data_IF_666193442224
#
_entry.id   IF_666193442224
#
_cell.length_a   1.000
_cell.length_b   1.000
_cell.length_c   1.000
_cell.angle_alpha   90.00
_cell.angle_beta   90.00
_cell.angle_gamma   90.00
#
_symmetry.space_group_name_H-M   'P 1'
#
loop_
_entity.id
_entity.type
_entity.pdbx_description
1 polymer ?
#
# COMPACT_ATOMS: atom_id res chain seq x y z
N UNK A 1 11.89 -2.26 -21.30
CA UNK A 1 10.63 -2.35 -21.77
C UNK A 1 10.09 -3.42 -22.08
N UNK A 2 10.11 -4.15 -22.45
CA UNK A 2 9.55 -6.05 -22.51
C UNK A 2 9.55 -6.40 -21.50
N UNK A 3 9.67 -6.41 -20.47
CA UNK A 3 9.14 -7.28 -19.21
C UNK A 3 7.91 -6.04 -18.54
N UNK A 4 6.94 -4.82 -19.29
CA UNK A 4 6.00 -4.62 -19.04
C UNK A 4 5.29 -5.26 -19.67
N UNK A 5 5.42 -5.44 -21.00
CA UNK A 5 4.76 -5.81 -22.31
C UNK A 5 4.41 -7.33 -21.89
N UNK A 6 4.94 -8.12 -21.54
CA UNK A 6 4.85 -9.41 -20.96
C UNK A 6 4.00 -9.74 -19.59
N UNK A 7 4.51 -8.78 -18.96
CA UNK A 7 3.61 -8.74 -17.51
C UNK A 7 1.98 -8.69 -17.83
N UNK A 8 1.67 -7.50 -18.92
CA UNK A 8 1.05 -7.62 -19.26
C UNK A 8 0.08 -8.52 -19.82
N UNK A 9 0.86 -9.18 -20.93
CA UNK A 9 -0.30 -10.64 -21.70
C UNK A 9 -0.33 -11.36 -20.21
N UNK A 10 0.85 -11.63 -19.85
CA UNK A 10 0.57 -12.39 -18.86
C UNK A 10 -0.84 -12.51 -17.81
N UNK A 11 -0.74 -11.19 -17.33
CA UNK A 11 -2.12 -11.06 -16.69
C UNK A 11 -3.42 -11.44 -17.59
N UNK A 12 -3.36 -10.91 -19.04
CA UNK A 12 -4.63 -11.36 -19.66
C UNK A 12 -4.68 -12.83 -19.84
N UNK A 13 -3.86 -13.43 -20.54
CA UNK A 13 -4.12 -14.75 -20.56
C UNK A 13 -4.08 -15.77 -19.59
N UNK A 14 -3.99 -15.48 -18.18
CA UNK A 14 -4.59 -15.79 -16.57
C UNK A 14 -6.04 -15.60 -16.92
N UNK A 15 -6.46 -14.42 -17.29
CA UNK A 15 -7.90 -14.04 -16.99
C UNK A 15 -8.75 -15.03 -17.87
N UNK A 16 -8.19 -14.99 -19.31
CA UNK A 16 -9.10 -15.82 -20.05
C UNK A 16 -9.32 -17.15 -19.33
N UNK A 17 -8.00 -17.94 -18.67
CA UNK A 17 -7.80 -19.07 -17.84
C UNK A 17 -9.12 -18.92 -16.88
N UNK A 18 -8.93 -17.87 -15.93
CA UNK A 18 -10.00 -18.05 -15.20
C UNK A 18 -11.32 -17.94 -15.86
N UNK A 19 -11.63 -17.22 -16.86
CA UNK A 19 -13.00 -17.20 -17.31
C UNK A 19 -13.36 -18.69 -17.72
N UNK A 20 -12.51 -19.21 -18.22
CA UNK A 20 -12.61 -20.90 -19.23
C UNK A 20 -12.90 -21.42 -18.08
N UNK A 21 -12.32 -21.40 -16.61
CA UNK A 21 -12.66 -22.23 -15.29
C UNK A 21 -14.05 -21.95 -15.00
N UNK A 22 -14.90 -20.70 -14.67
CA UNK A 22 -15.58 -20.54 -14.43
C UNK A 22 -15.80 -21.19 -12.96
N UNK A 23 -14.74 -20.11 -11.86
CA UNK A 23 -14.79 -20.94 -10.53
C UNK A 23 -14.87 -19.54 -9.62
N UNK A 24 -15.12 -18.48 -10.22
CA UNK A 24 -14.99 -16.94 -9.61
C UNK A 24 -13.36 -16.47 -9.89
N UNK A 25 -13.38 -15.63 -8.95
CA UNK A 25 -12.09 -14.56 -8.80
C UNK A 25 -10.56 -15.48 -8.45
N UNK A 26 -9.92 -15.57 -9.03
CA UNK A 26 -8.62 -16.04 -8.45
C UNK A 26 -8.14 -15.65 -6.78
N UNK A 27 -8.60 -14.24 -6.48
CA UNK A 27 -8.03 -13.92 -5.70
C UNK A 27 -9.09 -14.54 -4.37
N UNK A 28 -10.18 -15.69 -4.41
CA UNK A 28 -10.89 -16.29 -3.64
C UNK A 28 -10.45 -18.20 -3.59
N UNK A 29 -9.45 -18.17 -4.55
CA UNK A 29 -8.77 -19.80 -4.96
C UNK A 29 -8.06 -19.97 -3.70
N UNK A 30 -8.42 -21.29 -3.29
CA UNK A 30 -7.66 -21.87 -2.25
C UNK A 30 -6.87 -23.44 -3.17
N UNK A 31 -6.07 -23.54 -2.08
CA UNK A 31 -5.27 -24.57 -2.80
C UNK A 31 -5.82 -25.67 -3.36
N UNK A 32 -6.95 -26.38 -3.11
CA UNK A 32 -7.59 -27.19 -3.99
C UNK A 32 -7.90 -26.88 -5.47
N UNK A 33 -8.36 -25.43 -5.53
CA UNK A 33 -8.76 -24.84 -6.49
C UNK A 33 -6.95 -24.72 -7.92
N UNK A 34 -6.41 -24.92 -7.12
CA UNK A 34 -5.07 -24.87 -8.05
C UNK A 34 -4.35 -26.28 -8.26
N UNK A 35 -4.97 -27.55 -7.15
CA UNK A 35 -4.77 -28.48 -7.52
C UNK A 35 -5.07 -29.09 -8.52
N UNK A 36 -6.86 -28.82 -8.65
CA UNK A 36 -7.40 -28.77 -10.16
C UNK A 36 -7.01 -28.23 -11.25
N UNK A 37 -6.88 -26.92 -11.33
CA UNK A 37 -6.12 -26.06 -12.29
C UNK A 37 -5.22 -26.96 -12.75
N UNK A 38 -4.02 -27.59 -12.21
CA UNK A 38 -2.73 -28.37 -12.03
C UNK A 38 -3.09 -29.72 -12.84
N UNK A 39 -4.59 -30.22 -12.94
CA UNK A 39 -4.79 -31.61 -13.77
C UNK A 39 -5.82 -31.00 -14.75
N UNK A 40 -6.76 -29.72 -14.73
CA UNK A 40 -7.36 -29.69 -16.35
C UNK A 40 -6.27 -29.15 -16.79
N UNK A 41 -5.41 -28.41 -17.05
CA UNK A 41 -3.94 -28.09 -17.29
C UNK A 41 -3.45 -29.19 -18.26
N UNK A 42 -2.53 -30.31 -17.74
CA UNK A 42 -2.53 -31.39 -18.15
C UNK A 42 -3.07 -32.21 -18.31
N UNK A 43 -4.61 -32.13 -18.00
CA UNK A 43 -5.66 -33.31 -19.12
C UNK A 43 -5.49 -32.23 -20.69
N UNK A 44 -6.18 -31.32 -20.93
CA UNK A 44 -5.95 -30.33 -22.27
C UNK A 44 -4.42 -30.23 -22.73
N UNK A 45 -3.05 -30.29 -22.38
CA UNK A 45 -1.98 -30.08 -23.13
C UNK A 45 -1.17 -30.77 -22.93
N UNK A 46 -1.23 -31.63 -21.69
CA UNK A 46 -0.08 -32.85 -21.86
C UNK A 46 1.20 -32.30 -21.02
N UNK A 47 1.15 -31.73 -20.75
CA UNK A 47 2.11 -30.97 -19.72
C UNK A 47 1.61 -30.29 -18.07
N UNK A 48 2.57 -31.07 -17.37
CA UNK A 48 2.11 -31.18 -15.55
C UNK A 48 2.71 -29.57 -15.11
N UNK A 49 1.93 -29.06 -14.88
CA UNK A 49 2.58 -27.75 -13.96
C UNK A 49 2.40 -27.90 -12.51
N UNK A 50 3.30 -27.65 -11.60
CA UNK A 50 3.07 -28.04 -10.20
C UNK A 50 2.70 -26.68 -9.53
N UNK A 51 1.75 -26.89 -8.60
CA UNK A 51 0.37 -26.12 -8.17
C UNK A 51 1.45 -24.94 -7.14
N UNK A 52 2.78 -24.90 -7.03
CA UNK A 52 3.61 -23.80 -6.51
C UNK A 52 3.83 -22.83 -7.99
N UNK A 53 4.12 -23.41 -8.81
CA UNK A 53 4.28 -22.86 -10.12
C UNK A 53 2.76 -22.35 -9.99
N UNK A 54 1.71 -22.44 -10.48
CA UNK A 54 0.68 -21.90 -10.38
C UNK A 54 0.05 -20.83 -9.33
N UNK A 55 0.78 -21.24 -8.48
CA UNK A 55 0.19 -20.21 -7.27
C UNK A 55 1.47 -18.52 -7.40
N UNK A 56 2.71 -19.27 -8.04
CA UNK A 56 3.08 -17.53 -8.44
C UNK A 56 2.98 -16.93 -9.49
N UNK A 57 2.23 -17.79 -10.67
CA UNK A 57 1.79 -16.96 -11.78
C UNK A 57 0.58 -16.55 -11.76
N UNK A 58 0.01 -16.72 -10.41
CA UNK A 58 -1.35 -16.35 -10.00
C UNK A 58 -1.03 -14.99 -8.47
N UNK A 59 0.29 -14.86 -8.70
CA UNK A 59 0.69 -14.07 -7.41
C UNK A 59 0.33 -14.47 -6.07
N UNK A 60 0.28 -15.51 -5.67
CA UNK A 60 -0.39 -16.34 -4.25
C UNK A 60 1.00 -16.43 -3.64
N UNK A 61 2.07 -16.36 -4.56
CA UNK A 61 3.43 -16.77 -3.55
C UNK A 61 4.15 -15.32 -4.53
N UNK A 62 5.66 -15.18 -3.59
CA UNK A 62 6.09 -14.36 -4.31
C UNK A 62 7.34 -14.92 -5.21
N UNK A 63 7.37 -14.21 -6.22
CA UNK A 63 8.43 -14.92 -7.40
C UNK A 63 8.92 -14.20 -8.09
N UNK A 64 10.31 -14.03 -8.42
CA UNK A 64 11.42 -12.95 -8.55
C UNK A 64 12.06 -12.88 -9.96
N UNK A 65 11.41 -13.79 -10.91
CA UNK A 65 11.87 -14.13 -12.19
C UNK A 65 10.72 -13.96 -12.95
N UNK A 66 11.01 -14.00 -14.36
CA UNK A 66 9.74 -14.07 -15.63
C UNK A 66 9.49 -15.81 -15.24
N UNK A 67 8.11 -16.04 -15.46
CA UNK A 67 7.98 -17.27 -16.03
C UNK A 67 8.55 -18.23 -16.82
N UNK A 68 9.26 -19.38 -16.76
CA UNK A 68 9.88 -20.13 -17.69
C UNK A 68 8.91 -19.85 -19.28
N UNK A 69 9.19 -19.90 -20.55
CA UNK A 69 8.81 -19.69 -21.73
C UNK A 69 8.10 -21.28 -21.84
N UNK A 70 7.89 -21.82 -21.53
CA UNK A 70 7.52 -23.55 -21.58
C UNK A 70 6.44 -23.34 -20.58
N UNK A 71 6.49 -22.96 -19.52
CA UNK A 71 5.15 -22.14 -18.63
C UNK A 71 4.32 -21.34 -19.40
N UNK A 72 4.70 -20.06 -19.69
CA UNK A 72 3.65 -19.39 -20.88
C UNK A 72 3.36 -20.10 -21.72
N UNK A 73 3.61 -20.96 -22.36
CA UNK A 73 3.19 -21.66 -23.93
C UNK A 73 1.96 -22.61 -23.27
N UNK A 74 2.11 -23.16 -21.89
CA UNK A 74 1.36 -24.21 -21.61
C UNK A 74 0.12 -23.54 -21.22
N UNK A 75 0.39 -22.24 -20.61
CA UNK A 75 -1.25 -21.73 -20.12
C UNK A 75 -2.11 -20.95 -21.24
N UNK A 76 -0.90 -20.44 -22.12
CA UNK A 76 -1.45 -20.04 -23.48
C UNK A 76 -2.17 -21.32 -24.29
N UNK A 77 -1.83 -22.29 -24.58
CA UNK A 77 -2.66 -23.57 -25.01
C UNK A 77 -3.52 -24.06 -24.08
N UNK A 78 -3.45 -23.54 -23.01
CA UNK A 78 -4.82 -23.94 -22.09
C UNK A 78 -5.94 -22.97 -22.41
N UNK A 79 -5.04 -21.57 -22.86
CA UNK A 79 -6.37 -20.74 -22.50
C UNK A 79 -7.22 -21.18 -24.43
N UNK A 80 -6.58 -21.96 -25.32
CA UNK A 80 -7.14 -22.68 -26.17
C UNK A 80 -6.25 -21.68 -27.89
N UNK A 81 -4.87 -21.05 -27.46
CA UNK A 81 -3.86 -20.32 -28.29
C UNK A 81 -2.92 -21.58 -28.61
N UNK A 82 -2.26 -21.47 -29.80
CA UNK A 82 -1.36 -22.23 -30.41
C UNK A 82 -0.13 -22.90 -28.87
N UNK A 83 0.61 -21.06 -28.92
CA UNK A 83 1.34 -21.10 -27.91
C UNK A 83 1.14 -19.74 -27.43
N UNK A 84 2.62 -19.18 -26.70
CA UNK A 84 2.40 -17.98 -26.32
C UNK A 84 2.50 -16.84 -27.29
N UNK A 85 3.33 -17.16 -28.39
CA UNK A 85 3.64 -16.09 -29.44
C UNK A 85 2.15 -15.87 -29.84
N UNK A 86 1.30 -16.38 -30.29
CA UNK A 86 0.18 -16.62 -31.11
C UNK A 86 -0.44 -16.25 -30.23
N UNK A 87 -0.67 -16.27 -28.59
CA UNK A 87 -1.46 -15.48 -27.88
C UNK A 87 -1.36 -13.80 -28.01
N UNK A 88 0.01 -13.82 -28.10
CA UNK A 88 0.71 -12.40 -28.01
C UNK A 88 -0.30 -11.55 -29.33
N UNK A 89 0.09 -12.36 -30.24
CA UNK A 89 -0.41 -11.86 -31.41
C UNK A 89 -1.84 -11.40 -31.90
N UNK A 90 -2.87 -12.41 -31.35
CA UNK A 90 -4.14 -12.42 -31.45
C UNK A 90 -4.67 -11.37 -30.47
N UNK A 91 -4.41 -11.35 -29.67
CA UNK A 91 -4.55 -10.68 -28.35
C UNK A 91 -4.03 -8.58 -28.60
N UNK A 92 -3.06 -8.92 -29.49
CA UNK A 92 -2.51 -7.53 -29.86
C UNK A 92 -3.59 -6.94 -31.61
N UNK A 93 -4.17 -7.90 -31.44
CA UNK A 93 -5.02 -7.52 -33.45
C UNK A 93 -6.64 -7.79 -32.68
N UNK A 94 -7.32 -7.60 -31.88
CA UNK A 94 -8.58 -7.53 -31.21
C UNK A 94 -9.02 -5.74 -30.67
N UNK A 95 -8.07 -5.03 -31.12
CA UNK A 95 -8.50 -3.70 -31.02
C UNK A 95 -9.20 -3.19 -31.84
N UNK A 96 -9.63 -3.60 -32.63
CA UNK A 96 -10.62 -3.01 -33.54
C UNK A 96 -11.85 -3.83 -34.56
N UNK A 97 -13.26 -2.93 -34.47
CA UNK A 97 -14.41 -3.54 -34.71
C UNK A 97 -15.19 -4.01 -33.32
N UNK A 98 -15.82 -3.30 -32.99
CA UNK A 98 -17.58 -3.67 -32.13
C UNK A 98 -18.65 -2.70 -32.94
N UNK A 99 -19.70 -4.14 -33.44
CA UNK A 99 -20.90 -3.32 -33.78
C UNK A 99 -21.82 -3.45 -32.85
N UNK A 100 -22.87 -3.14 -32.54
CA UNK A 100 -23.43 -2.82 -31.58
C UNK A 100 -24.78 -4.03 -30.88
N UNK A 101 -25.30 -3.73 -29.39
CA UNK A 101 -26.06 -4.39 -28.67
C UNK A 101 -27.38 -4.07 -29.42
N UNK A 102 -27.94 -5.08 -28.85
CA UNK A 102 -29.57 -5.61 -28.91
C UNK A 102 -30.05 -5.56 -27.44
N UNK A 103 -31.25 -4.65 -27.00
CA UNK A 103 -32.23 -4.77 -25.97
C UNK A 103 -32.86 -6.18 -25.98
N UNK A 104 -32.96 -7.20 -24.74
CA UNK A 104 -34.24 -7.64 -24.58
C UNK A 104 -34.81 -7.58 -23.61
N UNK A 105 -36.09 -6.97 -22.82
CA UNK A 105 -36.72 -6.98 -21.47
C UNK A 105 -37.47 -8.27 -20.75
N UNK A 106 -37.65 -8.11 -19.53
CA UNK A 106 -38.06 -8.66 -18.79
C UNK A 106 -39.64 -9.44 -18.93
N UNK A 107 -39.44 -10.66 -18.57
CA UNK A 107 -41.36 -10.89 -17.71
C UNK A 107 -40.62 -12.08 -16.85
N UNK A 108 -41.61 -12.51 -16.16
CA UNK A 108 -42.66 -11.47 -14.89
C UNK A 108 -42.67 -12.06 -13.29
N UNK A 109 -43.06 -11.65 -12.33
CA UNK A 109 -43.65 -12.00 -10.92
C UNK A 109 -44.80 -12.64 -11.12
N UNK A 110 -45.12 -13.91 -10.29
CA UNK A 110 -46.33 -13.63 -9.77
C UNK A 110 -46.38 -14.89 -8.61
N UNK A 111 -46.85 -14.13 -7.96
CA UNK A 111 -47.20 -14.70 -6.41
C UNK A 111 -48.00 -16.20 -6.08
N UNK A 112 -47.51 -16.32 -4.89
CA UNK A 112 -48.37 -16.97 -4.02
C UNK A 112 -47.73 -17.46 -2.22
N UNK A 113 -47.90 -16.77 -1.56
CA UNK A 113 -49.02 -17.21 -0.55
C UNK A 113 -48.52 -18.62 0.57
N UNK A 114 -48.80 -18.35 1.39
CA UNK A 114 -49.33 -18.75 2.70
C UNK A 114 -49.22 -20.47 3.22
N UNK A 115 -48.39 -20.07 5.03
CA UNK A 115 -49.06 -21.54 6.10
C UNK A 115 -48.42 -22.49 5.94
N UNK A 116 -48.01 -22.91 7.33
CA UNK A 116 -48.26 -24.02 7.84
C UNK A 116 -48.13 -25.10 7.93
N UNK A 117 -47.85 -26.53 8.11
CA UNK A 117 -48.29 -27.06 9.35
C UNK A 117 -46.85 -28.26 9.77
N UNK A 118 -46.61 -28.73 10.54
CA UNK A 118 -45.98 -29.79 11.43
C UNK A 118 -46.01 -30.60 10.98
N UNK A 119 -45.08 -31.67 11.54
CA UNK A 119 -44.32 -33.04 11.63
C UNK A 119 -43.00 -33.41 11.84
N UNK A 120 -42.47 -33.57 13.30
CA UNK A 120 -42.54 -34.79 13.95
C UNK A 120 -41.55 -35.51 13.45
N UNK A 121 -40.25 -36.14 13.95
CA UNK A 121 -40.38 -37.71 14.72
C UNK A 121 -38.57 -37.48 15.09
N UNK A 122 -38.39 -37.40 16.47
CA UNK A 122 -38.19 -38.79 17.16
C UNK A 122 -36.26 -38.89 17.33
N UNK A 123 -35.88 -38.65 17.92
CA UNK A 123 -35.42 -39.47 19.22
C UNK A 123 -33.94 -39.35 19.97
N UNK A 124 -33.80 -39.89 21.53
CA UNK A 124 -34.71 -39.53 22.73
C UNK A 124 -33.17 -39.11 23.69
N UNK A 125 -33.77 -38.36 24.92
CA UNK A 125 -33.36 -38.58 25.89
C UNK A 125 -32.25 -39.13 26.46
N UNK A 126 -31.47 -39.28 27.23
CA UNK A 126 -30.37 -39.45 28.12
C UNK A 126 -30.51 -38.88 29.37
N UNK A 127 -30.76 -39.98 30.70
CA UNK A 127 -30.64 -38.92 31.89
C UNK A 127 -29.43 -38.99 32.55
N UNK A 128 -29.88 -37.80 33.48
CA UNK A 128 -29.22 -37.55 34.78
C UNK A 128 -29.28 -38.61 35.62
N UNK A 129 -27.76 -39.14 35.91
CA UNK A 129 -27.55 -39.91 37.39
C UNK A 129 -26.42 -39.32 38.20
N UNK A 130 -27.00 -38.77 39.18
CA UNK A 130 -25.87 -38.24 40.69
C UNK A 130 -25.01 -39.46 40.47
N UNK A 131 -23.48 -39.25 41.05
CA UNK A 131 -22.84 -39.56 41.35
C UNK A 131 -21.53 -39.11 42.65
N UNK A 132 -21.11 -39.49 43.46
CA UNK A 132 -20.68 -38.99 44.89
C UNK A 132 -19.66 -38.01 44.00
N UNK A 133 -18.88 -37.13 45.32
CA UNK A 133 -18.06 -36.09 45.62
C UNK A 133 -16.79 -37.46 45.92
N UNK A 134 -15.85 -37.53 45.75
CA UNK A 134 -14.43 -38.04 46.09
C UNK A 134 -13.45 -38.36 45.18
N UNK A 135 -12.48 -37.25 45.10
CA UNK A 135 -11.24 -37.09 44.38
C UNK A 135 -10.97 -35.75 43.85
N UNK A 136 -11.05 -34.69 44.48
CA UNK A 136 -11.22 -33.30 44.31
C UNK A 136 -9.56 -32.96 45.03
N UNK A 137 -8.51 -33.60 45.37
CA UNK A 137 -7.35 -32.66 45.83
C UNK A 137 -6.46 -33.31 45.32
N UNK A 138 -6.62 -34.07 44.02
CA UNK A 138 -5.49 -34.39 43.58
C UNK A 138 -5.24 -33.47 42.02
N UNK A 139 -6.01 -33.44 41.53
CA UNK A 139 -6.18 -32.34 40.24
C UNK A 139 -6.41 -31.13 40.57
N UNK A 140 -6.55 -30.65 41.70
CA UNK A 140 -6.86 -28.80 41.95
C UNK A 140 -4.59 -28.96 42.34
N UNK A 141 -4.33 -30.05 43.32
CA UNK A 141 -2.90 -29.82 42.79
C UNK A 141 -1.80 -29.85 41.58
N UNK A 142 -2.63 -30.53 40.45
CA UNK A 142 -1.79 -29.74 38.94
C UNK A 142 -1.98 -29.39 38.55
N UNK A 143 -3.77 -28.64 38.80
CA UNK A 143 -4.03 -27.10 38.55
C UNK A 143 -3.02 -25.80 39.18
N UNK A 144 -2.54 -26.11 40.69
CA UNK A 144 -2.14 -25.29 41.31
C UNK A 144 -0.32 -25.52 40.24
N UNK A 145 0.03 -26.61 40.44
CA UNK A 145 1.52 -26.95 39.98
C UNK A 145 1.89 -26.63 38.39
N UNK A 146 0.52 -26.39 37.79
CA UNK A 146 0.51 -26.41 36.68
C UNK A 146 0.66 -23.94 36.39
N UNK A 147 -0.23 -23.71 36.90
CA UNK A 147 -0.09 -21.99 37.47
C UNK A 147 1.14 -21.51 37.75
N UNK A 148 1.61 -22.07 38.83
CA UNK A 148 3.17 -21.50 39.60
C UNK A 148 4.32 -21.88 38.42
N UNK A 149 4.04 -23.01 37.43
CA UNK A 149 4.85 -23.55 36.87
C UNK A 149 4.81 -22.19 35.23
N UNK A 150 3.88 -22.12 34.97
CA UNK A 150 3.73 -20.42 34.12
C UNK A 150 3.77 -19.62 34.57
N UNK A 151 4.07 -19.16 35.97
CA UNK A 151 4.07 -18.19 36.48
C UNK A 151 5.76 -17.91 36.61
N UNK A 152 6.49 -18.96 37.23
CA UNK A 152 7.93 -19.36 36.84
C UNK A 152 8.65 -18.81 35.54
N UNK A 153 7.61 -19.63 34.23
CA UNK A 153 8.22 -19.44 33.14
C UNK A 153 8.23 -17.61 32.92
N UNK A 154 7.07 -16.81 32.95
CA UNK A 154 6.29 -15.67 32.64
C UNK A 154 7.76 -14.44 33.46
N UNK A 155 7.87 -15.04 34.82
CA UNK A 155 9.47 -14.38 35.91
C UNK A 155 10.50 -14.59 35.32
N UNK A 156 10.70 -15.86 34.85
CA UNK A 156 12.10 -15.98 33.87
C UNK A 156 11.94 -15.14 32.73
N UNK A 157 10.94 -15.36 31.82
CA UNK A 157 10.69 -14.41 30.82
C UNK A 157 10.81 -12.97 30.65
N UNK A 158 10.03 -12.46 32.30
CA UNK A 158 10.26 -10.98 32.67
C UNK A 158 11.58 -10.89 32.55
N UNK A 159 12.26 -11.46 33.54
CA UNK A 159 13.82 -10.83 34.18
C UNK A 159 14.75 -11.35 32.72
N UNK A 160 14.52 -12.25 32.27
CA UNK A 160 15.21 -11.85 30.63
C UNK A 160 15.14 -10.75 29.80
N UNK A 161 14.06 -10.46 29.53
CA UNK A 161 13.17 -8.95 29.08
C UNK A 161 14.17 -7.81 29.30
N UNK A 162 14.56 -8.02 30.71
CA UNK A 162 14.84 -7.02 31.92
C UNK A 162 16.31 -6.53 31.80
N UNK A 163 16.88 -8.09 30.95
CA UNK A 163 18.02 -7.97 31.02
C UNK A 163 18.80 -6.38 29.97
N UNK A 164 19.92 -5.77 30.65
CA UNK A 164 20.04 -4.29 30.35
C UNK A 164 20.92 -4.27 29.01
N UNK A 165 20.40 -4.27 27.31
CA UNK A 165 20.90 -4.19 26.72
C UNK A 165 22.04 -3.50 26.70
N UNK A 166 23.36 -4.39 25.93
CA UNK A 166 24.27 -3.99 26.33
C UNK A 166 24.59 -2.68 25.37
N UNK A 167 24.88 -1.46 25.64
CA UNK A 167 25.04 -0.03 24.96
C UNK A 167 26.08 -0.34 23.85
N UNK A 168 25.50 0.03 22.98
CA UNK A 168 26.83 0.14 21.56
C UNK A 168 27.25 1.23 21.08
N UNK A 169 28.55 1.29 21.07
CA UNK A 169 28.79 2.81 20.48
C UNK A 169 29.17 3.25 18.92
N UNK A 170 27.84 4.05 19.06
CA UNK A 170 27.95 4.89 17.55
C UNK A 170 28.92 5.11 16.57
N UNK A 171 30.19 5.48 17.70
CA UNK A 171 31.25 6.11 16.83
C UNK A 171 32.13 4.62 15.70
N UNK A 172 32.04 3.83 16.26
CA UNK A 172 32.59 2.31 15.62
C UNK A 172 32.05 1.87 14.04
N UNK A 173 31.13 2.70 13.68
CA UNK A 173 30.06 2.47 12.55
C UNK A 173 30.22 3.42 11.71
N UNK A 174 30.27 2.73 10.37
CA UNK A 174 30.01 3.76 9.23
C UNK A 174 28.96 3.49 8.41
N UNK A 175 28.48 4.49 8.25
CA UNK A 175 26.67 4.42 7.22
C UNK A 175 26.85 5.42 5.84
N UNK A 176 26.74 5.65 4.94
CA UNK A 176 26.43 6.66 4.09
C UNK A 176 25.56 5.48 2.88
N UNK A 177 25.60 6.78 1.75
CA UNK A 177 24.74 6.16 0.38
C UNK A 177 25.04 6.52 -0.90
N UNK A 178 25.22 6.19 -1.41
CA UNK A 178 25.38 6.81 -3.26
C UNK A 178 24.13 6.57 -4.22
N UNK A 179 23.41 8.00 -4.64
CA UNK A 179 22.85 7.67 -5.73
C UNK A 179 23.21 6.70 -6.98
N UNK A 180 22.06 6.34 -7.71
CA UNK A 180 22.74 6.02 -8.98
C UNK A 180 22.22 6.65 -9.89
N UNK A 181 21.55 7.75 -10.02
CA UNK A 181 21.07 8.60 -10.56
C UNK A 181 20.29 10.02 -9.88
N UNK A 182 20.66 10.78 -10.32
CA UNK A 182 20.56 12.22 -9.12
C UNK A 182 19.21 12.63 -9.22
N UNK A 183 18.29 12.49 -10.20
CA UNK A 183 16.72 12.77 -10.28
C UNK A 183 15.99 11.19 -10.40
N UNK A 184 14.47 11.36 -10.24
CA UNK A 184 14.02 10.14 -11.02
C UNK A 184 13.55 9.37 -9.80
N UNK A 185 12.78 8.50 -10.50
CA UNK A 185 12.54 6.56 -10.13
C UNK A 185 12.40 5.50 -11.11
N UNK A 186 11.99 4.59 -10.90
CA UNK A 186 13.01 4.27 -9.46
C UNK A 186 14.40 4.35 -10.08
N UNK A 187 15.23 4.76 -8.50
CA UNK A 187 16.47 4.83 -8.17
C UNK A 187 16.92 3.98 -7.14
N UNK A 188 18.09 3.05 -7.99
CA UNK A 188 18.83 2.33 -6.71
C UNK A 188 20.25 3.39 -6.13
N UNK A 189 19.88 2.91 -4.81
CA UNK A 189 20.75 3.45 -3.81
C UNK A 189 21.65 2.46 -3.39
N UNK A 190 23.20 2.83 -3.46
CA UNK A 190 23.76 1.85 -2.52
C UNK A 190 24.28 2.45 -0.91
N UNK A 191 24.04 1.98 -0.40
CA UNK A 191 24.11 1.78 1.42
C UNK A 191 25.80 1.33 1.03
N UNK A 192 26.60 2.21 1.98
CA UNK A 192 27.77 2.19 2.50
C UNK A 192 27.96 1.99 3.57
N UNK A 193 28.45 0.53 4.46
CA UNK A 193 28.38 0.42 5.91
C UNK A 193 29.77 -0.36 6.10
N UNK A 194 30.26 -0.06 7.94
CA UNK A 194 31.11 -0.31 8.45
C UNK A 194 30.15 -1.05 9.88
N UNK A 195 30.01 -2.16 10.10
CA UNK A 195 29.67 -3.10 11.20
C UNK A 195 30.58 -3.67 11.75
N UNK A 196 31.66 -4.02 11.86
CA UNK A 196 32.83 -5.40 12.02
C UNK A 196 32.56 -5.26 13.38
N UNK A 197 32.09 -4.32 14.55
CA UNK A 197 32.14 -4.17 15.58
C UNK A 197 31.14 -4.93 16.34
N UNK A 198 30.19 -4.92 15.62
CA UNK A 198 29.07 -5.56 16.03
C UNK A 198 29.23 -6.81 17.03
N UNK A 199 30.09 -7.47 16.90
CA UNK A 199 30.22 -9.04 18.01
C UNK A 199 29.49 -9.99 17.15
N UNK A 200 28.64 -10.49 18.48
CA UNK A 200 27.37 -11.23 18.00
C UNK A 200 26.17 -10.83 17.48
N UNK A 201 25.92 -9.65 17.36
CA UNK A 201 24.86 -8.62 17.20
C UNK A 201 24.07 -9.64 15.82
N UNK A 202 22.77 -9.27 15.56
CA UNK A 202 22.61 -9.26 13.92
C UNK A 202 22.70 -7.45 13.58
N UNK A 203 22.91 -7.21 12.19
CA UNK A 203 23.07 -5.99 11.26
C UNK A 203 21.76 -6.31 10.64
N UNK A 204 21.08 -4.83 10.83
CA UNK A 204 19.72 -4.06 10.09
C UNK A 204 20.26 -3.27 9.35
N UNK A 205 19.49 -3.08 7.96
CA UNK A 205 19.44 -2.10 7.41
C UNK A 205 17.63 -1.37 7.21
N UNK A 206 17.51 -0.13 7.68
CA UNK A 206 15.96 -0.14 7.33
C UNK A 206 16.15 1.26 6.24
N UNK A 207 15.74 1.09 5.32
CA UNK A 207 15.95 2.06 4.04
C UNK A 207 14.63 3.52 4.75
N UNK A 208 13.99 3.12 5.17
CA UNK A 208 12.70 4.48 5.71
C UNK A 208 13.06 4.19 7.13
N UNK A 209 12.52 5.94 7.55
CA UNK A 209 12.17 5.78 9.11
C UNK A 209 11.64 4.43 9.95
N UNK A 210 10.47 3.62 9.02
CA UNK A 210 9.82 2.86 9.66
C UNK A 210 10.83 1.73 9.65
N UNK A 211 11.48 0.98 11.01
CA UNK A 211 12.20 0.18 11.27
C UNK A 211 11.81 -0.92 11.34
N UNK A 212 10.04 -1.04 11.30
CA UNK A 212 9.76 -2.11 11.12
C UNK A 212 9.59 -3.16 10.20
N UNK A 213 10.61 -2.10 8.43
CA UNK A 213 10.70 -2.92 6.94
C UNK A 213 12.05 -2.93 7.38
N UNK A 214 13.41 -3.35 8.04
CA UNK A 214 14.44 -3.47 8.39
C UNK A 214 15.15 -4.49 7.41
N UNK A 215 15.57 -4.90 6.82
CA UNK A 215 16.54 -6.03 6.39
C UNK A 215 17.55 -6.19 7.26
N UNK A 216 18.01 -7.71 7.54
CA UNK A 216 19.07 -8.16 7.92
C UNK A 216 20.29 -8.20 7.11
N UNK A 217 21.47 -7.64 7.15
CA UNK A 217 22.66 -7.42 6.72
C UNK A 217 23.91 -8.06 6.79
N UNK A 218 25.05 -9.16 6.03
CA UNK A 218 25.92 -9.75 6.31
C UNK A 218 26.78 -8.60 7.27
N UNK A 219 27.29 -8.65 8.77
CA UNK A 219 28.19 -7.34 9.47
C UNK A 219 29.62 -7.78 8.31
N UNK A 220 30.14 -8.76 7.73
CA UNK A 220 31.15 -8.64 7.30
C UNK A 220 31.07 -7.95 5.32
N UNK A 221 29.94 -8.04 5.03
CA UNK A 221 30.05 -6.72 4.03
C UNK A 221 29.61 -5.48 4.60
N UNK A 222 30.00 -4.44 2.87
CA UNK A 222 30.30 -3.52 3.37
C UNK A 222 28.88 -2.29 2.25
N UNK A 223 28.14 -3.50 1.64
CA UNK A 223 27.39 -2.57 0.97
C UNK A 223 26.10 -2.99 0.73
N UNK A 224 24.93 -2.52 0.66
CA UNK A 224 23.94 -3.35 0.43
C UNK A 224 22.83 -1.89 -0.52
N UNK A 225 22.62 -2.75 -1.39
CA UNK A 225 21.33 -2.31 -2.54
C UNK A 225 20.04 -2.22 -2.65
N UNK A 226 19.33 -1.20 -2.72
CA UNK A 226 17.71 -1.20 -2.54
C UNK A 226 17.33 -0.53 -3.86
N UNK A 227 16.42 -0.28 -4.09
CA UNK A 227 15.80 0.52 -4.94
C UNK A 227 14.44 1.57 -4.50
N UNK A 228 14.49 2.67 -4.92
CA UNK A 228 13.67 3.54 -4.37
C UNK A 228 12.68 3.54 -5.34
N UNK A 229 11.13 3.17 -5.24
CA UNK A 229 10.22 3.50 -6.03
C UNK A 229 9.27 4.76 -6.49
N UNK A 230 9.44 5.60 -5.30
CA UNK A 230 8.49 6.90 -4.93
C UNK A 230 9.90 7.23 -4.59
N UNK A 231 9.72 9.47 -5.38
CA UNK A 231 10.21 9.85 -4.50
C UNK A 231 9.77 10.83 -2.93
N UNK A 232 11.01 11.07 -2.44
CA UNK A 232 10.48 11.27 -1.02
C UNK A 232 12.01 11.71 -0.36
N UNK A 233 12.00 12.02 1.33
CA UNK A 233 12.58 12.00 1.95
C UNK A 233 12.92 11.25 2.82
N UNK A 234 13.93 10.14 3.01
CA UNK A 234 13.77 9.04 3.68
C UNK A 234 14.83 9.25 4.86
N UNK A 235 14.64 8.40 6.04
CA UNK A 235 16.10 8.71 7.17
C UNK A 235 16.62 6.89 7.19
N UNK A 236 17.67 6.89 6.16
CA UNK A 236 17.70 5.19 6.34
C UNK A 236 18.61 5.00 7.60
N UNK A 237 18.30 3.65 8.35
CA UNK A 237 18.76 3.37 9.44
C UNK A 237 19.81 2.32 9.72
N UNK A 238 20.70 2.11 9.72
CA UNK A 238 21.88 1.37 10.47
C UNK A 238 21.70 1.03 11.57
N UNK A 239 21.52 -0.70 12.39
CA UNK A 239 20.89 -1.15 13.38
C UNK A 239 21.94 -2.01 13.92
N UNK A 240 22.16 -2.21 14.94
CA UNK A 240 23.09 -3.45 15.72
C UNK A 240 21.98 -4.14 16.76
N UNK A 241 20.90 -5.05 16.71
CA UNK A 241 19.82 -5.74 17.33
C UNK A 241 18.99 -5.13 17.06
N UNK A 242 18.93 -4.40 18.53
CA UNK A 242 17.48 -3.22 18.22
C UNK A 242 17.71 -2.00 18.40
N UNK A 243 19.43 -1.43 18.27
CA UNK A 243 19.62 -0.61 18.95
C UNK A 243 20.12 0.27 17.23
N UNK A 244 19.43 1.66 17.21
CA UNK A 244 19.97 2.13 16.29
C UNK A 244 21.37 3.16 15.81
N UNK A 245 22.31 2.85 15.22
CA UNK A 245 23.91 3.41 15.50
C UNK A 245 23.98 4.26 14.85
N UNK A 246 23.54 4.26 13.49
CA UNK A 246 23.33 5.46 12.49
C UNK A 246 22.23 5.97 11.94
N UNK A 247 22.04 6.93 11.33
CA UNK A 247 20.98 7.89 10.77
C UNK A 247 21.42 8.14 9.37
N UNK A 248 20.94 8.30 8.90
CA UNK A 248 21.44 8.72 7.24
C UNK A 248 19.95 9.33 5.95
N UNK A 249 20.32 11.08 6.19
CA UNK A 249 18.84 11.12 5.48
C UNK A 249 19.59 11.32 3.87
N UNK A 250 18.20 10.70 3.07
CA UNK A 250 18.51 10.69 1.83
C UNK A 250 17.25 11.40 1.11
N UNK A 251 17.65 12.43 -0.03
CA UNK A 251 16.13 12.71 -0.60
C UNK A 251 16.77 12.08 -2.16
N UNK A 252 15.61 11.30 -2.33
CA UNK A 252 15.07 11.13 -3.73
C UNK A 252 14.28 11.72 -4.67
N UNK A 253 14.80 13.28 -5.52
CA UNK A 253 14.39 13.91 -5.75
C UNK A 253 13.91 13.65 -7.17
N UNK A 254 12.51 13.94 -7.70
CA UNK A 254 11.88 13.43 -8.83
C UNK A 254 11.95 14.08 -10.40
N UNK A 255 12.66 15.27 -10.34
CA UNK A 255 12.88 15.50 -11.57
C UNK A 255 11.60 16.57 -12.31
N UNK A 256 10.54 16.98 -11.06
CA UNK A 256 9.14 17.12 -11.66
C UNK A 256 8.02 16.32 -11.12
N UNK A 257 7.06 16.64 -11.87
CA UNK A 257 5.83 15.31 -11.55
C UNK A 257 5.94 14.13 -11.74
N UNK A 258 6.11 13.70 -10.88
CA UNK A 258 5.65 11.97 -11.11
C UNK A 258 4.18 11.44 -10.59
N UNK A 259 3.56 10.59 -11.75
CA UNK A 259 2.28 10.23 -11.39
C UNK A 259 2.23 9.10 -10.96
N UNK A 260 1.98 7.71 -10.14
CA UNK A 260 2.05 6.41 -10.19
C UNK A 260 1.10 5.89 -9.12
N UNK A 261 0.31 4.53 -9.68
CA UNK A 261 -0.05 4.14 -9.08
C UNK A 261 0.30 3.13 -7.74
N UNK A 262 0.00 2.54 -6.18
CA UNK A 262 0.26 1.57 -5.86
C UNK A 262 -0.62 0.68 -5.63
N UNK A 263 -0.01 -0.65 -5.45
CA UNK A 263 -0.66 -1.88 -5.28
C UNK A 263 -0.20 -2.43 -4.24
N UNK A 264 -0.96 -3.94 -4.36
CA UNK A 264 -0.54 -4.75 -2.92
C UNK A 264 0.96 -5.26 -3.17
N UNK A 265 1.79 -5.11 -4.14
CA UNK A 265 3.10 -5.27 -4.60
C UNK A 265 3.97 -4.02 -4.51
N UNK A 266 5.01 -4.78 -4.42
CA UNK A 266 6.23 -3.02 -3.95
C UNK A 266 6.47 -2.19 -5.16
N UNK A 267 6.30 -2.79 -6.20
CA UNK A 267 6.45 -1.85 -7.56
C UNK A 267 5.55 -1.36 -8.01
N UNK A 268 5.29 -0.33 -8.16
CA UNK A 268 4.31 1.20 -8.63
C UNK A 268 4.23 0.69 -10.12
N UNK A 269 2.64 1.19 -10.72
CA UNK A 269 2.54 1.49 -11.80
C UNK A 269 2.60 3.07 -11.97
N UNK A 270 3.73 3.16 -12.81
CA UNK A 270 4.22 4.81 -13.65
C UNK A 270 3.45 5.17 -14.69
N UNK A 271 2.59 6.02 -14.27
CA UNK A 271 1.97 6.94 -15.63
C UNK A 271 3.07 8.00 -16.74
N UNK A 272 2.70 7.74 -17.73
CA UNK A 272 3.69 8.50 -19.04
C UNK A 272 3.00 10.13 -18.27
N UNK A 273 3.94 11.21 -18.48
CA UNK A 273 3.70 12.30 -17.89
C UNK A 273 2.53 13.07 -19.26
N UNK A 274 2.94 12.71 -20.36
CA UNK A 274 1.60 13.19 -21.46
C UNK A 274 0.13 12.76 -20.89
N UNK A 275 0.35 11.75 -20.29
CA UNK A 275 -1.04 11.29 -19.94
C UNK A 275 -1.87 11.80 -18.79
N UNK A 276 -0.71 12.41 -17.81
CA UNK A 276 -1.39 12.55 -16.78
C UNK A 276 -1.14 13.95 -16.56
N UNK A 277 -0.54 14.52 -17.39
CA UNK A 277 -0.43 16.52 -17.37
C UNK A 277 -0.50 17.15 -18.46
N UNK A 278 -1.63 17.88 -18.39
CA UNK A 278 -1.98 18.46 -19.01
C UNK A 278 -2.21 20.47 -19.05
N UNK A 279 -1.30 20.83 -19.35
CA UNK A 279 -1.37 22.62 -18.81
C UNK A 279 -0.77 22.43 -17.81
N UNK A 280 -1.48 23.72 -17.30
CA UNK A 280 -1.14 23.06 -15.72
C UNK A 280 -2.03 22.41 -14.47
N UNK A 281 -2.42 21.60 -15.25
CA UNK A 281 -3.55 19.93 -14.54
C UNK A 281 -2.93 19.27 -14.30
N UNK A 282 -2.83 18.34 -13.05
CA UNK A 282 -2.17 17.22 -13.67
C UNK A 282 -3.25 16.23 -13.02
N UNK A 283 -4.04 15.05 -13.88
CA UNK A 283 -5.06 14.07 -13.75
C UNK A 283 -4.82 12.97 -13.69
N UNK A 284 -4.98 12.05 -13.08
CA UNK A 284 -5.49 10.52 -13.44
C UNK A 284 -6.69 10.46 -12.92
N UNK A 285 -7.71 10.21 -14.75
CA UNK A 285 -8.96 10.38 -14.56
C UNK A 285 -9.56 8.63 -15.07
N UNK A 286 -10.67 8.44 -15.02
CA UNK A 286 -11.55 6.81 -15.40
C UNK A 286 -10.97 6.43 -16.27
N UNK A 287 -10.81 6.86 -17.66
CA UNK A 287 -9.99 6.57 -19.28
C UNK A 287 -8.69 6.15 -18.66
N UNK A 288 -7.93 6.99 -18.38
CA UNK A 288 -6.39 6.52 -17.63
C UNK A 288 -6.40 5.48 -16.69
N UNK A 289 -7.14 5.34 -16.04
CA UNK A 289 -7.43 4.01 -14.98
C UNK A 289 -7.58 2.69 -15.12
N UNK A 290 -8.69 2.76 -16.77
CA UNK A 290 -8.94 1.68 -17.14
C UNK A 290 -8.10 1.47 -18.39
N UNK A 291 -7.78 1.81 -19.17
CA UNK A 291 -6.29 1.71 -19.77
C UNK A 291 -5.18 1.52 -18.97
N UNK A 292 -4.96 1.13 -17.86
CA UNK A 292 -4.20 0.82 -16.92
C UNK A 292 -4.52 -0.53 -15.96
N UNK A 293 -5.59 -0.98 -16.48
CA UNK A 293 -6.64 -2.07 -16.00
C UNK A 293 -6.41 -1.27 -14.25
N UNK A 294 -6.27 -0.51 -13.56
CA UNK A 294 -6.84 0.04 -12.16
C UNK A 294 -8.09 0.44 -11.74
N UNK A 295 -8.81 0.16 -13.00
CA UNK A 295 -10.47 0.86 -12.34
C UNK A 295 -11.86 -0.54 -11.80
N UNK A 296 -11.51 -1.31 -12.75
CA UNK A 296 -12.28 -2.30 -12.10
C UNK A 296 -11.98 -3.51 -11.37
N UNK A 297 -11.02 -3.06 -10.38
CA UNK A 297 -10.36 -3.54 -9.02
C UNK A 297 -11.26 -3.30 -7.85
N UNK A 298 -11.59 -4.51 -7.39
CA UNK A 298 -12.70 -4.91 -5.86
C UNK A 298 -12.14 -3.37 -5.10
N UNK A 299 -11.03 -3.04 -4.76
CA UNK A 299 -10.36 -1.97 -4.10
C UNK A 299 -9.95 -1.01 -4.83
N UNK A 300 -10.56 0.05 -4.35
CA UNK A 300 -10.13 1.66 -6.15
C UNK A 300 -8.79 1.42 -6.13
N UNK A 301 -8.16 2.28 -6.95
CA UNK A 301 -6.41 2.19 -6.75
C UNK A 301 -5.91 3.77 -6.25
N UNK A 302 -5.16 3.16 -5.51
CA UNK A 302 -4.40 4.32 -4.69
C UNK A 302 -3.35 5.16 -6.04
N UNK A 303 -3.60 6.26 -5.63
CA UNK A 303 -3.18 7.01 -7.41
C UNK A 303 -2.39 8.62 -6.14
N UNK A 304 -1.22 8.45 -6.81
CA UNK A 304 -0.39 9.40 -6.20
C UNK A 304 0.56 10.46 -7.27
N UNK A 305 0.37 11.88 -6.90
CA UNK A 305 0.85 12.71 -7.36
C UNK A 305 2.52 13.09 -6.52
N UNK A 306 3.48 13.08 -7.00
CA UNK A 306 4.71 13.00 -6.13
C UNK A 306 5.75 14.49 -6.99
N UNK A 307 6.15 15.53 -6.04
CA UNK A 307 7.35 16.23 -7.05
C UNK A 307 8.28 16.49 -5.17
N UNK A 308 8.97 16.04 -5.48
CA UNK A 308 10.85 16.38 -4.32
C UNK A 308 11.55 17.00 -5.09
N UNK A 309 11.86 17.93 -4.24
CA UNK A 309 13.11 19.11 -4.70
C UNK A 309 13.40 19.52 -3.58
N UNK A 310 15.05 19.94 -3.68
CA UNK A 310 15.49 21.07 -2.84
C UNK A 310 15.09 21.91 -2.99
N UNK A 311 14.22 23.19 -2.00
CA UNK A 311 13.58 23.99 -1.79
C UNK A 311 14.06 25.26 -1.44
N UNK A 312 15.64 25.25 -0.74
CA UNK A 312 16.42 25.84 -0.53
C UNK A 312 16.20 26.76 1.19
N UNK A 313 15.38 27.54 1.02
CA UNK A 313 15.41 28.39 2.83
C UNK A 313 14.20 27.60 2.83
N UNK A 314 12.80 27.65 2.00
CA UNK A 314 11.65 27.35 2.27
C UNK A 314 11.49 26.58 3.95
N UNK A 315 10.21 26.75 5.08
CA UNK A 315 10.42 26.09 5.86
C UNK A 315 9.10 26.20 6.59
N UNK A 316 8.68 25.06 7.53
CA UNK A 316 7.21 24.35 7.65
C UNK A 316 6.90 25.48 8.66
N UNK A 317 7.62 26.61 9.36
CA UNK A 317 7.37 27.43 10.43
C UNK A 317 6.80 28.58 9.92
N UNK A 318 7.16 29.14 8.31
CA UNK A 318 7.13 30.32 8.16
C UNK A 318 6.75 30.31 6.33
N UNK A 319 5.55 29.56 6.25
CA UNK A 319 4.80 29.60 4.78
C UNK A 319 3.33 29.66 4.71
N UNK A 320 3.13 30.06 3.20
CA UNK A 320 1.88 29.97 2.40
C UNK A 320 1.70 28.57 2.04
N UNK A 321 1.11 27.56 1.94
CA UNK A 321 0.79 26.76 0.77
C UNK A 321 -0.76 27.19 0.24
N UNK A 322 -0.75 26.73 -1.14
CA UNK A 322 -2.01 27.05 -1.48
C UNK A 322 -2.24 25.61 -3.06
N UNK A 323 -3.32 25.01 -3.22
CA UNK A 323 -3.51 24.00 -4.18
C UNK A 323 -5.11 24.00 -4.32
N UNK A 324 -5.52 23.71 -5.63
CA UNK A 324 -6.83 22.99 -5.86
C UNK A 324 -6.72 21.88 -5.92
N UNK A 325 -7.99 20.88 -5.39
CA UNK A 325 -7.74 19.33 -5.35
C UNK A 325 -9.28 19.18 -5.94
N UNK A 326 -9.17 17.86 -6.96
CA UNK A 326 -10.78 17.25 -7.11
C UNK A 326 -10.38 16.22 -6.98
N UNK A 327 -11.42 14.96 -6.65
CA UNK A 327 -11.38 13.74 -6.87
C UNK A 327 -13.02 13.46 -7.28
N UNK A 328 -13.82 12.94 -8.30
CA UNK A 328 -14.85 13.11 -8.51
C UNK A 328 -15.37 11.99 -8.22
N UNK A 329 -16.50 11.66 -8.08
CA UNK A 329 -16.96 10.14 -7.50
C UNK A 329 -16.34 8.99 -8.09
N UNK A 330 -16.34 7.83 -7.74
CA UNK A 330 -16.29 6.90 -8.56
C UNK A 330 -17.21 5.68 -8.50
N UNK A 331 -18.07 5.49 -9.36
CA UNK A 331 -18.54 4.08 -9.17
C UNK A 331 -18.31 3.22 -8.35
N UNK A 332 -17.62 2.95 -8.27
CA UNK A 332 -16.90 1.35 -7.58
C UNK A 332 -15.92 1.95 -6.01
N UNK A 333 -16.83 1.24 -5.29
CA UNK A 333 -15.84 0.77 -3.67
C UNK A 333 -15.40 1.89 -3.17
N UNK A 334 -15.15 3.01 -3.40
CA UNK A 334 -14.40 4.22 -2.37
C UNK A 334 -15.26 5.37 -1.64
N UNK A 335 -16.13 5.00 -1.32
CA UNK A 335 -17.62 6.12 -1.13
C UNK A 335 -16.89 7.25 -0.41
N UNK A 336 -15.64 7.15 0.20
CA UNK A 336 -15.77 8.13 1.46
C UNK A 336 -14.34 8.54 0.30
N UNK A 337 -13.80 8.41 -0.53
CA UNK A 337 -12.95 9.22 -1.82
C UNK A 337 -11.01 10.38 -1.03
N UNK A 338 -11.11 9.18 -0.27
CA UNK A 338 -10.05 9.79 0.91
C UNK A 338 -8.89 10.93 0.05
N UNK A 339 -8.79 12.20 0.39
CA UNK A 339 -7.37 12.53 -0.25
C UNK A 339 -6.54 12.81 1.15
N UNK A 340 -5.30 12.93 0.88
CA UNK A 340 -4.71 13.05 1.78
C UNK A 340 -3.33 14.44 0.79
N UNK A 341 -3.58 15.01 1.35
CA UNK A 341 -2.03 15.95 0.79
C UNK A 341 -0.75 16.45 1.93
N UNK A 342 -0.12 15.94 1.31
CA UNK A 342 1.23 15.58 1.96
C UNK A 342 2.06 16.71 2.01
N UNK A 343 2.47 17.95 2.53
CA UNK A 343 3.83 18.31 2.68
C UNK A 343 5.08 17.69 3.02
N UNK A 344 5.96 17.34 2.57
CA UNK A 344 7.20 16.48 2.96
C UNK A 344 8.28 17.39 3.38
N UNK A 345 8.13 17.34 4.57
CA UNK A 345 9.72 17.85 5.49
C UNK A 345 10.47 16.87 5.79
N UNK A 346 12.15 17.33 6.08
CA UNK A 346 13.45 16.11 6.20
C UNK A 346 12.77 15.83 7.15
N UNK A 347 12.23 15.93 8.36
CA UNK A 347 12.38 15.16 9.80
C UNK A 347 10.78 15.70 10.47
N UNK A 348 9.89 15.68 9.48
CA UNK A 348 8.64 15.92 9.24
C UNK A 348 7.24 15.73 8.24
N UNK A 349 6.32 15.67 8.56
CA UNK A 349 5.54 15.57 7.77
C UNK A 349 4.05 16.55 8.24
N UNK A 350 3.52 17.39 6.98
CA UNK A 350 2.09 18.03 7.09
C UNK A 350 1.58 17.27 6.04
N UNK A 351 0.49 16.43 6.77
CA UNK A 351 -0.36 15.44 6.19
C UNK A 351 -2.04 15.67 6.55
N UNK A 352 -2.65 16.94 5.07
CA UNK A 352 -3.90 17.58 5.43
C UNK A 352 -4.83 16.50 4.96
N UNK A 353 -5.91 15.79 5.38
CA UNK A 353 -6.54 15.11 4.98
C UNK A 353 -8.03 15.92 4.22
N UNK A 354 -8.84 15.51 3.23
CA UNK A 354 -9.92 16.21 2.74
C UNK A 354 -10.62 15.09 2.27
N UNK A 355 -11.85 14.97 2.68
CA UNK A 355 -13.42 13.84 1.93
C UNK A 355 -15.04 14.61 2.18
N UNK A 356 -15.27 13.51 1.69
CA UNK A 356 -16.71 13.85 1.29
C UNK A 356 -17.27 14.09 2.81
N UNK A 357 -18.45 15.03 3.02
CA UNK A 357 -18.81 15.47 4.10
C UNK A 357 -19.48 14.52 4.81
N UNK A 358 -19.82 13.23 4.68
CA UNK A 358 -20.74 11.77 5.21
C UNK A 358 -19.32 10.96 5.89
N UNK A 359 -18.21 11.37 5.09
CA UNK A 359 -17.01 10.58 5.64
C UNK A 359 -15.59 11.13 6.43
N UNK A 360 -16.53 12.33 7.39
CA UNK A 360 -15.14 13.37 8.39
C UNK A 360 -15.11 12.26 9.53
N UNK A 361 -15.55 10.64 9.65
CA UNK A 361 -15.96 9.80 10.86
C UNK A 361 -14.15 9.50 11.14
N UNK A 362 -13.51 9.42 10.22
CA UNK A 362 -12.07 8.68 10.61
C UNK A 362 -11.10 9.43 9.89
N UNK A 363 -10.54 10.92 9.66
CA UNK A 363 -9.53 11.54 9.60
C UNK A 363 -8.74 11.60 10.46
N UNK A 364 -7.54 11.59 9.97
CA UNK A 364 -6.24 11.86 10.71
C UNK A 364 -5.60 13.42 10.02
N UNK A 365 -5.40 14.46 10.73
CA UNK A 365 -4.65 15.40 10.71
C UNK A 365 -3.31 15.04 11.14
N UNK A 366 -2.04 15.47 10.36
CA UNK A 366 -0.77 15.39 11.18
C UNK A 366 0.19 16.39 10.63
N UNK A 367 0.92 17.07 12.02
CA UNK A 367 1.67 18.48 11.05
C UNK A 367 2.78 18.59 12.65
N UNK A 368 4.27 19.20 12.16
CA UNK A 368 4.56 19.46 13.56
C UNK A 368 4.73 18.86 14.63
N UNK A 369 4.63 17.25 14.47
CA UNK A 369 4.76 16.37 15.57
C UNK A 369 3.62 16.14 16.27
N UNK A 370 2.13 16.92 15.39
CA UNK A 370 1.05 16.42 16.48
C UNK A 370 0.36 15.93 15.41
N UNK A 371 -0.53 14.92 15.92
CA UNK A 371 -1.29 13.81 14.98
C UNK A 371 -2.96 14.26 15.92
N UNK A 372 -3.95 14.64 15.39
CA UNK A 372 -5.19 14.61 15.77
C UNK A 372 -6.25 13.79 14.74
N UNK A 373 -6.86 13.12 15.59
CA UNK A 373 -7.61 11.67 15.02
C UNK A 373 -9.17 12.31 15.32
N UNK A 374 -9.83 12.66 14.23
CA UNK A 374 -11.72 12.51 14.17
C UNK A 374 -12.25 11.88 15.49
N UNK A 375 -12.10 11.00 16.25
CA UNK A 375 -12.11 9.81 17.08
C UNK A 375 -12.16 11.07 18.48
N UNK A 376 -11.36 11.95 18.17
CA UNK A 376 -11.04 12.47 19.67
C UNK A 376 -10.88 14.30 19.10
N UNK A 377 -11.32 15.01 18.28
CA UNK A 377 -11.63 16.22 17.63
C UNK A 377 -12.15 16.42 16.95
N UNK A 378 -13.09 17.28 16.68
CA UNK A 378 -13.72 17.60 15.68
C UNK A 378 -13.03 18.11 13.85
N UNK A 379 -12.89 17.30 13.40
CA UNK A 379 -12.42 17.47 12.05
C UNK A 379 -13.02 17.85 11.15
N UNK A 380 -14.40 18.16 11.46
CA UNK A 380 -15.49 18.03 10.54
C UNK A 380 -15.39 19.40 9.10
N UNK A 381 -14.51 20.35 9.54
CA UNK A 381 -13.93 21.56 8.22
C UNK A 381 -13.56 20.59 7.12
N UNK A 382 -12.86 19.86 7.36
CA UNK A 382 -11.90 18.96 6.29
C UNK A 382 -13.12 18.41 4.96
N UNK A 383 -14.50 17.83 5.64
CA UNK A 383 -15.60 17.72 4.65
C UNK A 383 -15.92 18.27 3.56
N UNK A 384 -15.57 18.41 2.32
CA UNK A 384 -15.93 19.10 1.49
C UNK A 384 -17.01 17.90 0.28
N UNK A 385 -16.83 19.22 -0.74
CA UNK A 385 -17.71 18.15 -2.43
C UNK A 385 -16.36 18.29 -3.00
N UNK A 386 -15.73 17.13 -3.18
CA UNK A 386 -14.83 16.65 -3.98
C UNK A 386 -15.41 16.51 -5.42
N UNK A 387 -16.54 16.51 -6.16
CA UNK A 387 -17.00 16.32 -7.01
C UNK A 387 -16.39 17.79 -7.96
N UNK A 388 -16.29 18.40 -6.80
CA UNK A 388 -15.93 20.43 -7.94
C UNK A 388 -14.60 20.34 -6.98
N UNK A 389 -13.71 21.57 -7.43
CA UNK A 389 -12.24 22.52 -7.64
C UNK A 389 -12.46 22.79 -6.26
N UNK A 390 -11.54 21.97 -4.90
CA UNK A 390 -11.57 22.57 -3.79
C UNK A 390 -10.49 23.24 -3.65
N UNK A 391 -10.41 24.31 -3.30
CA UNK A 391 -9.07 25.67 -3.11
C UNK A 391 -9.08 24.87 -1.44
N UNK A 392 -7.26 24.33 -1.31
CA UNK A 392 -7.42 24.04 -0.03
C UNK A 392 -5.83 25.30 0.36
N UNK A 393 -5.79 26.14 1.28
CA UNK A 393 -4.45 26.86 1.60
C UNK A 393 -4.14 26.19 3.10
N UNK A 394 -2.99 26.20 3.41
CA UNK A 394 -2.16 25.48 4.26
C UNK A 394 -1.39 26.72 5.15
N UNK A 395 -1.59 27.39 6.11
CA UNK A 395 -0.31 28.55 6.75
C UNK A 395 0.89 27.95 7.96
N UNK A 396 1.86 27.82 7.70
CA UNK A 396 3.11 27.82 8.88
C UNK A 396 3.36 29.19 9.35
N UNK A 397 2.92 29.76 10.35
CA UNK A 397 3.39 30.65 11.56
C UNK A 397 3.99 30.10 12.95
N UNK A 398 5.29 30.58 13.07
CA UNK A 398 6.21 30.06 14.10
C UNK A 398 5.53 28.07 14.57
N UNK A 399 5.04 28.01 15.45
CA UNK A 399 4.53 27.06 16.28
C UNK A 399 3.16 26.14 15.71
N UNK A 400 2.53 27.54 15.07
CA UNK A 400 1.17 27.35 14.61
C UNK A 400 0.70 27.03 13.17
N UNK A 401 -0.13 25.86 12.63
CA UNK A 401 -0.30 25.72 11.65
C UNK A 401 -2.09 25.90 11.35
N UNK A 402 -2.61 26.51 10.53
CA UNK A 402 -3.41 27.01 9.81
C UNK A 402 -4.05 25.94 8.74
N UNK A 403 -5.35 25.71 8.70
CA UNK A 403 -6.08 24.80 7.07
C UNK A 403 -6.86 25.58 7.26
N UNK A 404 -7.26 25.79 6.07
CA UNK A 404 -8.53 26.53 5.64
C UNK A 404 -9.21 25.47 4.28
N UNK A 405 -10.23 25.27 3.99
CA UNK A 405 -10.94 24.78 3.21
C UNK A 405 -12.09 25.17 2.13
N UNK A 406 -11.76 25.95 1.17
CA UNK A 406 -12.99 26.83 0.78
C UNK A 406 -13.31 27.85 1.21
N UNK A 407 -11.54 28.61 1.64
CA UNK A 407 -11.95 29.64 2.13
C UNK A 407 -12.36 29.55 3.58
N UNK A 408 -12.92 28.47 4.28
CA UNK A 408 -12.98 28.94 5.96
C UNK A 408 -11.94 28.42 6.53
N UNK A 409 -11.72 28.64 7.82
CA UNK A 409 -10.89 28.23 8.55
C UNK A 409 -11.22 26.63 9.17
N UNK A 410 -10.87 25.42 8.50
CA UNK A 410 -10.80 24.20 8.78
C UNK A 410 -10.22 23.70 10.57
N UNK A 411 -9.31 23.94 10.66
CA UNK A 411 -8.42 23.59 11.89
C UNK A 411 -7.65 24.48 12.17
N UNK A 412 -6.90 24.47 13.41
CA UNK A 412 -5.98 24.99 13.43
C UNK A 412 -5.20 24.16 14.86
N UNK A 413 -3.86 23.73 14.25
CA UNK A 413 -2.54 23.17 15.47
C UNK A 413 -1.53 23.83 15.27
N UNK A 414 -1.23 23.40 16.68
CA UNK A 414 0.29 24.08 17.64
C UNK A 414 1.28 22.76 17.57
N UNK A 415 2.28 22.53 17.17
CA UNK A 415 3.15 21.42 16.67
C UNK A 415 4.44 21.72 17.82
N UNK A 416 4.77 20.50 18.62
CA UNK A 416 6.03 20.60 19.42
C UNK A 416 7.30 20.46 19.05
N UNK A 417 7.10 20.28 17.33
CA UNK A 417 8.83 20.15 16.70
C UNK A 417 9.01 21.42 16.37
N UNK A 418 10.37 21.48 16.48
CA UNK A 418 11.43 22.69 15.28
C UNK A 418 10.77 22.41 14.43
N UNK A 419 11.22 23.45 13.49
CA UNK A 419 11.33 23.75 12.06
C UNK A 419 12.09 23.07 11.11
N UNK A 420 11.12 22.81 10.01
CA UNK A 420 12.06 22.08 9.22
C UNK A 420 12.07 22.01 7.92
N UNK A 421 12.80 21.71 7.06
CA UNK A 421 12.97 21.99 5.56
C UNK A 421 11.97 21.41 5.14
N UNK A 422 11.34 22.17 3.80
CA UNK A 422 9.51 21.80 2.95
C UNK A 422 10.94 21.19 1.82
N UNK A 423 10.80 19.77 1.08
CA UNK A 423 11.77 19.20 0.25
C UNK A 423 10.76 18.28 -0.78
N UNK A 424 9.42 18.73 -0.40
CA UNK A 424 8.23 18.48 -1.89
C UNK A 424 6.96 18.33 -1.03
N UNK A 425 6.29 17.56 -1.84
CA UNK A 425 4.69 17.33 -1.89
C UNK A 425 4.05 16.39 -2.26
N UNK A 426 3.49 15.45 -2.09
CA UNK A 426 2.36 14.58 -2.21
C UNK A 426 1.03 14.67 -2.08
N UNK A 427 0.33 14.10 -3.16
CA UNK A 427 -0.75 13.96 -3.18
C UNK A 427 -1.04 12.38 -3.03
N UNK A 428 -2.70 11.86 -2.34
CA UNK A 428 -2.85 10.69 -2.14
C UNK A 428 -4.23 10.45 -2.61
N UNK A 429 -5.01 9.64 -3.31
CA UNK A 429 -6.26 9.70 -3.70
C UNK A 429 -6.50 7.85 -3.74
N UNK A 430 -7.82 8.01 -3.99
CA UNK A 430 -8.48 6.98 -3.31
C UNK A 430 -9.24 6.77 -5.17
N UNK A 431 -8.73 6.25 -6.12
CA UNK A 431 -9.16 6.76 -6.89
C UNK A 431 -9.46 7.86 -8.35
N UNK A 432 -9.59 8.01 -8.78
CA UNK A 432 -9.41 9.49 -10.05
C UNK A 432 -9.13 10.65 -9.18
N UNK A 433 -8.06 11.38 -9.58
CA UNK A 433 -7.73 12.79 -9.31
C UNK A 433 -7.24 13.31 -9.63
N UNK A 434 -6.89 15.00 -9.84
CA UNK A 434 -6.75 15.98 -10.08
C UNK A 434 -6.54 17.21 -9.26
N UNK A 435 -5.27 17.64 -9.90
CA UNK A 435 -4.88 18.79 -9.38
C UNK A 435 -4.81 20.34 -9.78
N UNK A 436 -4.27 21.21 -9.50
CA UNK A 436 -3.84 22.55 -10.29
C UNK A 436 -3.28 23.56 -9.18
N UNK A 437 -3.04 24.50 -9.94
CA UNK A 437 -2.51 25.87 -8.68
C UNK A 437 -1.65 25.45 -7.51
N UNK A 438 -0.76 24.40 -7.89
CA UNK A 438 0.00 24.14 -6.40
C UNK A 438 1.15 25.15 -6.54
N UNK A 439 1.14 25.62 -5.26
CA UNK A 439 2.26 26.94 -4.73
C UNK A 439 2.50 26.78 -3.48
N UNK A 440 3.87 26.89 -3.40
CA UNK A 440 4.28 27.37 -1.89
C UNK A 440 4.94 28.84 -1.97
N UNK A 441 4.77 29.89 -0.93
CA UNK A 441 4.79 31.52 -1.04
C UNK A 441 5.16 31.78 0.71
N UNK A 442 7.05 32.29 0.78
CA UNK A 442 7.50 32.76 2.01
C UNK A 442 8.19 33.90 1.71
N UNK A 443 7.44 35.21 1.99
CA UNK A 443 7.87 36.57 1.86
C UNK A 443 7.76 36.94 0.37
N UNK A 444 8.64 37.30 -0.70
CA UNK A 444 8.59 37.65 -1.84
C UNK A 444 8.94 36.28 -2.66
N UNK A 445 9.23 34.97 -2.11
CA UNK A 445 9.74 34.21 -2.93
C UNK A 445 8.50 33.36 -3.05
N UNK A 446 8.14 32.63 -4.89
CA UNK A 446 7.20 31.65 -4.84
C UNK A 446 7.99 30.31 -6.03
N UNK A 447 7.52 29.07 -5.47
CA UNK A 447 7.64 27.77 -5.64
C UNK A 447 6.52 27.34 -6.20
N UNK A 448 6.20 27.39 -7.93
CA UNK A 448 5.63 27.23 -8.37
C UNK A 448 5.78 25.84 -9.43
N UNK A 449 4.87 24.90 -9.02
CA UNK A 449 4.84 23.32 -9.61
C UNK A 449 3.67 22.93 -10.89
#
# INVERSE_FOLDING_TARGET
MENNIDNYYIRLCLQQVEAKLKRGCSSEWTTYDFDRLSVEIQEATGVSLSVTTLKRLWGKLSYQHMPAMTTLNTIARFAGYEDWRDFKQQSSAGEQVVPPLQEEGPPPVNHLAVANTATADHLPEEKAKGGHLTGQDKKRKWYVLFVVQLLVIAGALFVWSRQPVKKVNAADYRFSSNKMVSEGVPNSVIFHYDAAAAGDDTIFIAQTWDVSRKVAVPKDKHEYSAIYYVPGCFQAKLMVGSQIVKTHDLLITSGGWVALSEGDTPVPVYFKKEAFQKDSILSVDVPLLQQNFLYDRPTPAKIRFVNVQEMGTLRNDHFVFETMVKNPKNDKSAACQLVEVLLLCRDDVIMVPLCPKGCVGDLQLYGRGRGVSSKDADLSGFGCDLDNWVPLRVEGNGRQLRFWVNGKLAYQLDGPNGPAAIVGLQYRFYGPGAIKHTRFIQDDSIWIF
#
